data_IF_171405112520
#
_entry.id   IF_171405112520
#
_cell.length_a   1.000
_cell.length_b   1.000
_cell.length_c   1.000
_cell.angle_alpha   90.00
_cell.angle_beta   90.00
_cell.angle_gamma   90.00
#
_symmetry.space_group_name_H-M   'P 1'
#
loop_
_entity.id
_entity.type
_entity.pdbx_description
1 polymer ?
#
# COMPACT_ATOMS: atom_id res chain seq x y z
N UNK A 1 38.09 7.04 77.07
CA UNK A 1 37.67 7.22 75.59
C UNK A 1 38.93 6.26 74.86
N UNK A 2 38.16 5.48 74.65
CA UNK A 2 39.52 4.63 73.82
C UNK A 2 38.13 3.74 72.82
N UNK A 3 38.03 3.60 71.38
CA UNK A 3 37.18 2.95 70.69
C UNK A 3 37.35 1.98 70.13
N UNK A 4 35.99 0.91 69.62
CA UNK A 4 37.24 -0.27 68.87
C UNK A 4 36.68 0.11 67.77
N UNK A 5 37.82 -0.62 66.87
CA UNK A 5 37.70 -0.71 65.60
C UNK A 5 37.01 -1.85 64.72
N UNK A 6 36.12 -1.96 64.10
CA UNK A 6 35.56 -2.92 62.96
C UNK A 6 35.83 -3.47 61.69
N UNK A 7 35.69 -4.62 61.49
CA UNK A 7 35.83 -4.94 60.41
C UNK A 7 35.00 -5.26 59.63
N UNK A 8 35.96 -4.38 58.01
CA UNK A 8 35.11 -4.23 56.77
C UNK A 8 35.18 -5.61 56.43
N UNK A 9 33.96 -5.94 55.90
CA UNK A 9 33.97 -6.90 54.99
C UNK A 9 33.58 -6.46 53.40
N UNK A 10 34.35 -7.08 52.71
CA UNK A 10 34.33 -6.53 51.14
C UNK A 10 32.93 -7.85 50.26
N UNK A 11 32.29 -6.96 50.17
CA UNK A 11 30.99 -7.74 49.02
C UNK A 11 31.60 -7.75 47.82
N UNK A 12 32.24 -9.04 47.03
CA UNK A 12 32.18 -9.00 45.93
C UNK A 12 30.82 -8.90 44.92
N UNK A 13 31.01 -8.26 44.20
CA UNK A 13 29.37 -7.72 43.58
C UNK A 13 29.88 -8.41 41.50
N UNK A 14 29.67 -10.08 41.82
CA UNK A 14 29.40 -10.41 40.30
C UNK A 14 28.91 -10.30 39.21
N UNK A 15 29.17 -9.47 38.08
CA UNK A 15 28.16 -8.78 37.24
C UNK A 15 27.99 -10.09 36.01
N UNK A 16 27.03 -10.74 36.04
CA UNK A 16 26.57 -11.50 35.45
C UNK A 16 26.43 -10.75 33.99
N UNK A 17 27.24 -11.08 32.97
CA UNK A 17 26.50 -10.96 31.36
C UNK A 17 25.99 -11.18 30.68
N UNK A 18 24.62 -10.51 30.69
CA UNK A 18 23.74 -11.31 29.72
C UNK A 18 24.08 -11.73 28.13
N UNK A 19 23.90 -12.66 27.47
CA UNK A 19 24.68 -12.79 25.98
C UNK A 19 23.21 -11.84 25.29
N UNK A 20 23.55 -10.76 25.05
CA UNK A 20 22.91 -9.86 23.73
C UNK A 20 22.50 -11.07 22.43
N UNK A 21 21.16 -11.51 22.43
CA UNK A 21 21.20 -11.96 20.75
C UNK A 21 21.04 -11.34 19.94
N UNK A 22 21.70 -10.67 19.30
CA UNK A 22 21.72 -10.14 18.10
C UNK A 22 20.89 -10.82 17.17
N UNK A 23 19.84 -9.74 16.84
CA UNK A 23 18.64 -9.87 15.51
C UNK A 23 19.51 -9.58 14.17
N UNK A 24 19.84 -10.90 13.41
CA UNK A 24 20.65 -10.44 12.19
C UNK A 24 19.63 -9.52 11.66
N UNK A 25 20.63 -8.36 11.24
CA UNK A 25 20.10 -7.20 10.42
C UNK A 25 19.77 -7.58 9.20
N UNK A 26 18.38 -6.72 9.25
CA UNK A 26 17.17 -6.65 7.78
C UNK A 26 18.04 -6.33 6.45
N UNK A 27 18.57 -7.11 5.74
CA UNK A 27 19.06 -7.08 4.37
C UNK A 27 18.08 -5.99 3.70
N UNK A 28 18.75 -4.92 3.10
CA UNK A 28 18.20 -4.16 2.03
C UNK A 28 18.47 -4.06 0.97
N UNK A 29 17.55 -4.33 -0.27
CA UNK A 29 18.18 -4.31 -1.37
C UNK A 29 17.30 -3.24 -2.49
N UNK A 30 17.72 -2.06 -3.04
CA UNK A 30 16.72 -1.25 -3.59
C UNK A 30 16.29 -2.01 -5.36
N UNK A 31 15.08 -1.98 -5.45
CA UNK A 31 14.47 -2.03 -6.33
C UNK A 31 14.45 -1.63 -7.94
N UNK A 32 15.21 -1.81 -8.75
CA UNK A 32 15.47 -1.13 -9.93
C UNK A 32 14.34 -1.35 -11.36
N UNK A 33 14.14 -0.62 -12.21
CA UNK A 33 12.98 -1.21 -12.85
C UNK A 33 13.83 -1.03 -14.44
N UNK A 34 13.88 -1.48 -15.13
CA UNK A 34 14.49 -1.38 -16.98
C UNK A 34 13.68 -0.35 -17.29
N UNK A 35 14.54 0.54 -18.43
CA UNK A 35 13.89 1.78 -18.82
C UNK A 35 13.00 1.67 -19.45
N UNK A 36 12.13 2.15 -18.97
CA UNK A 36 10.72 2.06 -19.43
C UNK A 36 10.20 1.37 -19.02
N UNK A 37 10.36 0.84 -17.91
CA UNK A 37 9.56 -0.78 -17.57
C UNK A 37 8.71 -0.02 -16.07
N UNK A 38 7.77 -0.82 -16.23
CA UNK A 38 6.74 -0.27 -14.34
C UNK A 38 6.94 -0.89 -13.62
N UNK A 39 7.30 -2.35 -13.67
CA UNK A 39 7.33 -3.72 -13.23
C UNK A 39 9.32 -4.01 -13.02
N UNK A 40 9.41 -5.17 -11.87
CA UNK A 40 10.38 -5.73 -11.98
C UNK A 40 10.24 -7.31 -10.71
N UNK A 41 10.43 -8.19 -11.68
CA UNK A 41 10.19 -9.61 -10.89
C UNK A 41 11.97 -9.68 -10.21
N UNK A 42 11.86 -10.54 -8.92
CA UNK A 42 12.88 -10.11 -8.26
C UNK A 42 12.83 -11.91 -7.49
N UNK A 43 13.72 -12.92 -7.61
CA UNK A 43 13.76 -14.50 -6.99
C UNK A 43 14.69 -14.03 -6.06
N UNK A 44 14.30 -14.91 -4.94
CA UNK A 44 15.17 -14.99 -3.50
C UNK A 44 15.16 -16.26 -2.72
N UNK A 45 15.39 -16.03 -1.72
CA UNK A 45 15.29 -17.55 -0.86
C UNK A 45 15.61 -16.86 0.61
N UNK A 46 14.87 -17.33 1.54
CA UNK A 46 14.90 -17.25 3.05
C UNK A 46 15.21 -18.20 3.64
N UNK A 47 15.62 -18.36 4.80
CA UNK A 47 16.18 -19.14 5.89
C UNK A 47 15.78 -18.62 7.02
N UNK A 48 14.87 -19.08 8.02
CA UNK A 48 15.05 -19.24 9.69
C UNK A 48 14.34 -17.72 9.98
N UNK A 49 15.45 -16.83 10.13
CA UNK A 49 14.97 -15.65 10.47
C UNK A 49 15.11 -14.65 9.39
N UNK A 50 15.56 -14.89 8.43
CA UNK A 50 15.85 -13.99 6.93
C UNK A 50 15.09 -13.25 6.99
N UNK A 51 15.19 -11.80 7.10
CA UNK A 51 14.27 -10.64 6.25
C UNK A 51 14.77 -9.88 5.29
N UNK A 52 14.54 -9.67 4.38
CA UNK A 52 14.90 -8.80 2.98
C UNK A 52 13.55 -7.49 3.04
N UNK A 53 14.41 -6.16 2.94
CA UNK A 53 13.71 -5.16 2.58
C UNK A 53 14.03 -4.95 1.17
N UNK A 54 12.76 -4.81 0.25
CA UNK A 54 12.86 -4.34 -0.94
C UNK A 54 12.72 -3.29 -1.07
N UNK A 55 13.89 -1.87 -1.56
CA UNK A 55 13.38 -0.91 -1.36
C UNK A 55 13.04 -0.35 -2.64
N UNK A 56 11.74 0.20 -2.81
CA UNK A 56 10.49 0.53 -3.72
C UNK A 56 10.51 2.25 -3.74
N UNK A 57 11.34 3.17 -4.60
CA UNK A 57 10.92 4.26 -4.51
C UNK A 57 9.72 4.72 -5.65
N UNK A 58 8.87 5.38 -4.59
CA UNK A 58 7.74 5.95 -5.25
C UNK A 58 7.63 7.01 -4.76
N UNK A 59 6.18 7.66 -5.03
CA UNK A 59 5.47 8.80 -5.19
C UNK A 59 3.78 8.63 -4.67
N UNK A 60 3.54 9.89 -4.02
CA UNK A 60 2.42 9.81 -3.60
C UNK A 60 1.54 9.93 -4.54
N UNK A 61 0.60 9.11 -4.71
CA UNK A 61 -0.66 8.92 -5.66
C UNK A 61 0.04 7.90 -7.24
N UNK A 62 0.95 7.40 -6.86
CA UNK A 62 1.46 6.29 -7.73
C UNK A 62 0.76 5.25 -7.24
N UNK A 63 0.07 4.28 -8.19
CA UNK A 63 -0.30 2.75 -7.74
C UNK A 63 1.05 1.89 -7.54
N UNK A 64 1.21 1.16 -6.75
CA UNK A 64 2.35 0.01 -6.05
C UNK A 64 0.96 -1.41 -6.26
N UNK A 65 1.96 -2.02 -7.32
CA UNK A 65 1.38 -3.80 -7.22
C UNK A 65 2.46 -4.40 -6.49
N UNK A 66 2.01 -5.13 -5.89
CA UNK A 66 3.39 -6.21 -5.18
C UNK A 66 2.21 -7.73 -5.07
N UNK A 67 2.93 -8.94 -5.63
CA UNK A 67 2.48 -9.99 -6.01
C UNK A 67 3.71 -11.32 -5.66
N UNK A 68 3.65 -12.22 -4.64
CA UNK A 68 4.52 -12.99 -4.29
C UNK A 68 3.98 -14.18 -4.89
N UNK A 69 5.00 -15.04 -5.06
CA UNK A 69 4.54 -16.56 -5.82
C UNK A 69 6.07 -17.56 -4.59
N UNK A 70 5.42 -18.41 -3.35
CA UNK A 70 6.74 -18.52 -3.01
C UNK A 70 6.79 -20.62 -2.02
N UNK A 71 7.57 -21.17 -2.07
CA UNK A 71 7.56 -22.94 -1.84
C UNK A 71 7.00 -22.92 -0.69
N UNK A 72 7.05 -21.94 -0.03
CA UNK A 72 6.30 -22.02 1.58
C UNK A 72 5.17 -21.28 1.61
N UNK A 73 4.27 -21.82 2.39
CA UNK A 73 2.81 -21.32 2.97
C UNK A 73 3.12 -20.13 4.48
N UNK A 74 4.11 -20.52 4.51
CA UNK A 74 4.69 -19.51 5.74
C UNK A 74 5.79 -18.55 5.60
N UNK A 75 6.03 -17.89 4.06
CA UNK A 75 6.68 -16.97 4.05
C UNK A 75 5.57 -15.99 3.36
N UNK A 76 5.76 -14.53 3.86
CA UNK A 76 4.90 -13.57 3.34
C UNK A 76 5.38 -12.61 3.37
N UNK A 77 4.93 -11.16 3.02
CA UNK A 77 5.53 -9.60 2.62
C UNK A 77 4.38 -8.86 3.25
N UNK A 78 5.35 -8.18 3.76
CA UNK A 78 4.62 -6.30 4.18
C UNK A 78 4.73 -5.90 3.42
N UNK A 79 4.03 -4.69 3.09
CA UNK A 79 4.17 -2.97 2.39
C UNK A 79 4.23 -2.12 3.75
N UNK A 80 5.46 -1.36 4.14
CA UNK A 80 5.63 -0.62 4.84
C UNK A 80 6.05 1.23 4.44
N UNK A 81 5.24 1.95 5.14
CA UNK A 81 5.92 3.10 3.83
C UNK A 81 6.87 3.89 4.48
N UNK A 82 7.25 5.06 4.14
CA UNK A 82 8.27 5.64 4.40
C UNK A 82 8.32 6.50 5.76
N UNK A 83 9.48 6.48 6.49
CA UNK A 83 8.96 6.21 7.89
C UNK A 83 8.31 6.13 8.95
N UNK A 84 7.17 4.80 8.62
CA UNK A 84 6.54 3.81 9.57
C UNK A 84 6.81 2.73 9.34
N UNK A 85 6.95 1.45 10.44
CA UNK A 85 6.98 0.57 10.70
C UNK A 85 5.25 -0.27 10.57
N UNK A 86 4.49 0.45 10.66
CA UNK A 86 3.33 0.25 10.30
C UNK A 86 2.66 -0.34 9.42
N UNK A 87 2.87 -1.41 8.68
CA UNK A 87 2.64 -1.71 7.25
C UNK A 87 1.16 -1.47 7.17
N UNK A 88 0.92 -0.72 5.76
CA UNK A 88 -0.02 -0.69 4.69
C UNK A 88 -0.85 -2.08 4.27
N UNK A 89 0.06 -2.86 4.23
CA UNK A 89 -0.05 -4.02 4.08
C UNK A 89 0.43 -5.32 4.58
N UNK A 90 -0.49 -5.98 5.06
CA UNK A 90 0.08 -7.40 5.85
C UNK A 90 -0.15 -8.73 5.28
N UNK A 91 0.81 -9.26 4.46
CA UNK A 91 0.48 -10.70 3.45
C UNK A 91 0.16 -11.77 5.01
N UNK A 92 0.68 -11.67 5.92
CA UNK A 92 0.21 -12.63 6.80
C UNK A 92 -1.31 -13.01 6.93
N UNK A 93 -1.93 -11.66 6.82
CA UNK A 93 -3.18 -11.71 7.26
C UNK A 93 -4.17 -11.79 5.96
N UNK A 94 -3.87 -10.61 5.05
CA UNK A 94 -4.48 -10.73 3.60
C UNK A 94 -4.46 -11.47 2.27
N UNK A 95 -3.17 -12.00 2.42
CA UNK A 95 -2.27 -13.40 1.30
C UNK A 95 -1.49 -12.24 0.49
N UNK A 96 -1.14 -13.04 -0.45
CA UNK A 96 0.00 -12.67 -1.71
C UNK A 96 0.17 -11.79 -2.43
N UNK A 97 -0.82 -10.51 -2.74
CA UNK A 97 -0.88 -10.06 -3.66
C UNK A 97 -1.30 -8.36 -2.67
N UNK A 98 -1.22 -7.43 -3.13
CA UNK A 98 -0.87 -6.13 -2.57
C UNK A 98 -1.24 -5.06 -4.13
N UNK A 99 -2.43 -4.51 -4.37
CA UNK A 99 -2.37 -3.61 -5.03
C UNK A 99 -3.34 -2.21 -4.00
N UNK A 100 -2.73 -1.01 -4.41
CA UNK A 100 -2.83 -0.09 -3.36
C UNK A 100 -2.08 0.62 -4.08
N UNK A 101 -3.20 2.49 -3.92
CA UNK A 101 -2.71 3.60 -4.16
C UNK A 101 -1.78 4.35 -2.98
N UNK A 102 -0.69 4.56 -2.90
CA UNK A 102 -0.07 5.43 -2.26
C UNK A 102 -0.23 6.62 -2.08
N UNK A 103 -0.08 6.51 -0.71
CA UNK A 103 -0.31 7.94 0.19
C UNK A 103 1.03 9.09 0.32
N UNK A 104 2.15 8.92 0.60
CA UNK A 104 3.65 8.85 0.53
C UNK A 104 4.13 8.97 -0.33
N UNK A 105 5.23 9.71 -0.44
CA UNK A 105 6.02 9.90 -1.29
C UNK A 105 7.39 9.41 -0.55
N UNK A 106 8.35 8.76 -1.06
CA UNK A 106 9.49 7.80 -0.29
C UNK A 106 9.90 6.83 -0.71
N UNK A 107 10.47 6.10 -0.31
CA UNK A 107 11.19 4.65 0.09
C UNK A 107 10.20 3.52 0.88
N UNK A 108 9.26 2.85 0.08
CA UNK A 108 8.47 1.93 0.61
C UNK A 108 9.57 1.01 0.74
N UNK A 109 9.13 -0.38 1.55
CA UNK A 109 9.58 -1.45 2.34
C UNK A 109 8.60 -2.62 1.84
N UNK A 110 9.37 -3.17 1.06
CA UNK A 110 8.33 -4.60 0.71
C UNK A 110 8.89 -5.90 1.21
N UNK A 111 8.92 -5.53 2.82
CA UNK A 111 9.65 -6.46 3.94
C UNK A 111 8.86 -8.09 3.48
N UNK A 112 9.73 -9.09 3.31
CA UNK A 112 9.82 -10.29 2.95
C UNK A 112 10.11 -11.16 4.23
N UNK A 113 9.51 -12.22 4.38
CA UNK A 113 10.03 -13.04 5.81
C UNK A 113 9.25 -14.58 5.90
N UNK A 114 10.01 -14.76 7.09
CA UNK A 114 8.89 -16.13 7.37
C UNK A 114 8.12 -15.89 8.35
N UNK A 115 7.25 -16.41 8.70
CA UNK A 115 6.81 -16.32 9.97
C UNK A 115 7.05 -17.20 11.72
N UNK A 116 7.05 -16.12 12.61
CA UNK A 116 8.01 -16.86 13.39
C UNK A 116 8.04 -18.45 14.08
N UNK A 117 6.74 -19.30 13.45
CA UNK A 117 7.22 -20.28 13.89
C UNK A 117 7.57 -21.26 12.86
N UNK A 118 7.98 -21.19 11.61
CA UNK A 118 8.89 -21.32 10.81
C UNK A 118 9.98 -20.71 10.85
N UNK A 119 10.25 -19.96 11.14
CA UNK A 119 11.49 -19.08 11.21
C UNK A 119 12.42 -20.16 12.30
N UNK A 120 11.66 -20.31 13.59
CA UNK A 120 12.01 -21.10 14.63
C UNK A 120 12.74 -22.05 13.94
N UNK A 121 11.99 -22.65 13.39
CA UNK A 121 12.24 -24.37 12.76
C UNK A 121 13.10 -24.23 11.84
N UNK A 122 13.87 -23.15 11.32
CA UNK A 122 15.18 -23.08 10.54
C UNK A 122 14.71 -23.47 8.79
N UNK A 123 13.39 -23.18 8.75
CA UNK A 123 12.49 -23.34 7.59
C UNK A 123 13.29 -22.99 6.44
N UNK A 124 13.07 -23.02 5.32
CA UNK A 124 13.42 -22.46 3.59
C UNK A 124 12.28 -22.07 2.98
N UNK A 125 12.21 -20.80 2.10
CA UNK A 125 11.09 -20.88 1.22
C UNK A 125 12.05 -20.06 0.03
N UNK A 126 11.83 -20.55 -1.10
CA UNK A 126 12.38 -19.66 -2.35
C UNK A 126 11.04 -18.99 -2.81
N UNK A 127 11.60 -17.64 -3.32
CA UNK A 127 9.97 -16.80 -4.15
C UNK A 127 10.54 -16.33 -5.16
N UNK A 128 9.19 -15.78 -6.03
CA UNK A 128 9.18 -14.88 -6.50
C UNK A 128 8.59 -13.66 -6.48
N UNK A 129 9.33 -12.49 -6.19
CA UNK A 129 8.63 -11.45 -6.12
C UNK A 129 8.09 -10.15 -7.46
N UNK A 130 6.85 -10.00 -7.31
CA UNK A 130 6.71 -9.19 -8.57
C UNK A 130 6.73 -7.66 -8.26
N UNK A 131 7.30 -6.93 -8.30
CA UNK A 131 6.69 -4.93 -7.60
C UNK A 131 6.44 -4.07 -8.84
N UNK A 132 5.49 -3.75 -8.77
CA UNK A 132 4.91 -2.72 -10.02
C UNK A 132 4.59 -1.05 -9.56
N UNK A 133 4.78 -0.33 -10.06
CA UNK A 133 5.14 0.94 -9.43
C UNK A 133 4.60 1.83 -11.08
N UNK A 134 3.18 1.97 -10.45
CA UNK A 134 2.61 2.67 -12.26
C UNK A 134 2.00 4.18 -11.85
N UNK A 135 2.68 5.47 -12.77
CA UNK A 135 1.33 6.60 -12.64
C UNK A 135 0.36 6.32 -13.34
N UNK A 136 -0.63 5.76 -12.66
CA UNK A 136 -2.39 6.01 -13.31
C UNK A 136 -2.01 7.40 -13.35
N UNK A 137 -3.00 8.16 -14.91
CA UNK A 137 -3.22 9.51 -14.62
C UNK A 137 -4.61 9.50 -13.61
N UNK A 138 -4.21 10.10 -12.26
CA UNK A 138 -4.36 10.36 -11.22
C UNK A 138 -5.64 10.37 -10.99
N UNK A 139 -6.21 9.19 -10.64
CA UNK A 139 -7.11 8.93 -9.22
C UNK A 139 -6.49 9.51 -8.19
N UNK A 140 -6.02 10.42 -8.08
CA UNK A 140 -5.51 11.38 -6.53
C UNK A 140 -6.74 11.29 -5.32
N UNK A 141 -6.54 10.06 -4.52
CA UNK A 141 -6.98 10.72 -3.27
C UNK A 141 -5.95 11.21 -2.34
N UNK A 142 -6.38 12.53 -2.41
CA UNK A 142 -5.37 13.29 -1.76
C UNK A 142 -6.26 13.58 -0.39
N UNK A 143 -5.91 13.78 0.51
CA UNK A 143 -7.14 14.44 1.53
C UNK A 143 -7.89 15.92 0.74
N UNK A 144 -8.64 16.17 1.75
CA UNK A 144 -9.39 17.47 0.49
C UNK A 144 -8.75 18.59 0.27
N UNK A 145 -7.72 18.82 -0.68
CA UNK A 145 -7.71 19.94 -1.47
C UNK A 145 -8.95 20.28 -2.19
N UNK A 146 -8.80 21.45 -2.13
CA UNK A 146 -10.14 22.60 -2.93
C UNK A 146 -10.38 21.64 -3.88
N UNK A 147 -11.42 20.91 -4.75
CA UNK A 147 -12.09 20.55 -5.40
C UNK A 147 -11.85 20.86 -6.89
N UNK A 148 -10.93 19.75 -7.40
CA UNK A 148 -10.23 19.95 -8.87
C UNK A 148 -8.80 19.90 -8.58
N UNK A 149 -8.54 19.52 -8.03
CA UNK A 149 -6.83 19.63 -8.06
C UNK A 149 -5.82 18.83 -9.19
N UNK A 150 -6.39 17.57 -9.45
CA UNK A 150 -5.88 16.86 -10.14
C UNK A 150 -5.40 17.43 -11.89
N UNK A 151 -4.56 16.66 -12.27
CA UNK A 151 -4.23 17.02 -13.52
C UNK A 151 -5.64 16.84 -14.45
N UNK A 152 -5.52 17.56 -15.82
CA UNK A 152 -7.03 17.88 -16.69
C UNK A 152 -7.10 16.15 -17.13
N UNK A 153 -7.95 15.70 -17.48
CA UNK A 153 -8.48 14.87 -17.98
C UNK A 153 -9.05 15.03 -19.36
N UNK A 154 -8.11 14.45 -20.66
CA UNK A 154 -8.39 14.19 -21.43
C UNK A 154 -10.34 14.27 -22.22
N UNK A 155 -11.02 15.10 -23.05
CA UNK A 155 -12.17 14.71 -23.50
C UNK A 155 -12.91 13.47 -23.34
N UNK A 156 -11.76 12.57 -24.14
CA UNK A 156 -12.03 11.02 -24.58
C UNK A 156 -11.59 9.98 -23.67
N UNK A 157 -10.76 10.61 -22.37
CA UNK A 157 -11.05 9.80 -21.43
C UNK A 157 -11.67 10.06 -20.06
N UNK A 158 -12.42 10.87 -19.91
CA UNK A 158 -13.38 11.70 -18.93
C UNK A 158 -14.85 10.32 -18.56
N UNK A 159 -15.09 9.68 -19.49
CA UNK A 159 -16.34 8.68 -19.17
C UNK A 159 -15.34 7.73 -18.54
N UNK A 160 -14.25 7.10 -19.04
CA UNK A 160 -13.69 5.80 -18.50
C UNK A 160 -13.12 6.20 -17.06
N UNK A 161 -12.02 7.40 -17.20
CA UNK A 161 -11.72 8.08 -15.84
C UNK A 161 -13.03 8.26 -14.65
N UNK A 162 -14.40 8.26 -14.90
CA UNK A 162 -15.53 8.65 -13.96
C UNK A 162 -16.00 7.19 -13.41
N UNK A 163 -15.93 6.23 -14.77
CA UNK A 163 -15.70 4.94 -14.44
C UNK A 163 -15.37 3.93 -13.69
N UNK A 164 -14.02 4.61 -13.28
CA UNK A 164 -12.87 3.87 -12.39
C UNK A 164 -13.26 4.45 -11.27
N UNK A 165 -13.76 5.35 -10.67
CA UNK A 165 -13.50 6.46 -9.76
C UNK A 165 -15.09 6.16 -9.00
N UNK A 166 -16.21 5.73 -9.72
CA UNK A 166 -17.33 5.59 -9.43
C UNK A 166 -16.73 3.64 -8.91
N UNK A 167 -16.64 3.03 -9.70
CA UNK A 167 -16.09 1.63 -9.49
C UNK A 167 -15.53 1.35 -8.09
N UNK A 168 -14.64 2.20 -7.65
CA UNK A 168 -14.25 2.17 -6.81
C UNK A 168 -15.13 3.16 -5.46
N UNK A 169 -15.77 4.11 -5.61
CA UNK A 169 -16.80 4.67 -4.57
C UNK A 169 -17.82 3.82 -4.46
N UNK A 170 -18.47 2.89 -4.93
CA UNK A 170 -19.28 2.19 -5.22
C UNK A 170 -18.99 0.65 -4.82
N UNK A 171 -17.69 0.09 -4.79
CA UNK A 171 -17.32 -1.30 -4.77
C UNK A 171 -18.20 -2.23 -5.61
N UNK A 172 -18.04 -1.51 -6.63
CA UNK A 172 -18.23 -2.69 -7.66
C UNK A 172 -17.26 -2.86 -9.06
N UNK A 173 -17.28 -3.88 -9.34
CA UNK A 173 -16.07 -3.88 -10.48
C UNK A 173 -16.45 -3.37 -11.96
N UNK A 174 -15.79 -2.28 -12.81
CA UNK A 174 -16.16 -1.48 -13.50
C UNK A 174 -17.15 -1.58 -14.25
N UNK A 175 -16.92 -3.21 -15.12
CA UNK A 175 -18.52 -3.49 -15.92
C UNK A 175 -19.54 -3.28 -15.71
N UNK A 176 -19.85 -3.41 -13.99
CA UNK A 176 -21.35 -2.71 -13.38
C UNK A 176 -21.36 -1.22 -13.64
N UNK A 177 -20.64 -0.75 -14.02
CA UNK A 177 -20.51 1.02 -13.75
C UNK A 177 -20.91 1.23 -15.43
N UNK A 178 -21.86 2.02 -15.44
CA UNK A 178 -22.80 2.72 -17.07
C UNK A 178 -22.49 4.15 -16.82
N UNK A 179 -21.71 4.64 -17.54
CA UNK A 179 -21.89 5.95 -18.06
C UNK A 179 -21.49 6.71 -19.24
N UNK A 180 -22.41 7.92 -18.76
CA UNK A 180 -22.59 8.75 -20.58
C UNK A 180 -21.77 9.53 -21.04
N UNK A 181 -21.97 9.85 -22.14
CA UNK A 181 -21.28 11.12 -22.39
C UNK A 181 -20.93 12.42 -21.23
N UNK A 182 -19.79 13.19 -21.71
CA UNK A 182 -19.80 14.08 -20.90
C UNK A 182 -20.51 15.44 -21.45
N UNK A 183 -21.21 16.41 -20.59
CA UNK A 183 -22.10 17.23 -21.10
C UNK A 183 -21.30 18.16 -19.96
N UNK A 184 -20.83 19.81 -20.73
CA UNK A 184 -20.32 20.73 -20.82
C UNK A 184 -21.06 21.68 -20.02
N UNK A 185 -21.31 22.44 -18.93
CA UNK A 185 -22.25 23.82 -18.58
C UNK A 185 -21.29 24.57 -17.97
N UNK A 186 -21.77 26.17 -18.11
CA UNK A 186 -20.92 26.98 -17.05
C UNK A 186 -20.29 26.27 -15.75
N UNK A 187 -20.61 25.40 -14.64
CA UNK A 187 -20.62 25.47 -13.66
C UNK A 187 -19.22 23.68 -13.81
N UNK A 188 -19.05 23.38 -15.19
CA UNK A 188 -18.12 22.14 -15.26
C UNK A 188 -18.52 21.45 -16.47
N UNK A 189 -17.97 20.29 -16.69
CA UNK A 189 -18.20 19.08 -16.92
C UNK A 189 -19.04 18.03 -15.90
N UNK A 190 -19.87 17.06 -16.39
CA UNK A 190 -20.57 16.46 -15.93
C UNK A 190 -20.28 14.93 -16.78
N UNK A 191 -20.68 13.95 -15.86
CA UNK A 191 -20.85 13.00 -16.49
C UNK A 191 -21.64 11.82 -15.28
N UNK A 192 -23.01 11.72 -15.70
CA UNK A 192 -23.72 10.87 -15.16
C UNK A 192 -23.45 9.63 -15.76
N UNK A 193 -23.76 8.57 -14.46
CA UNK A 193 -23.59 7.44 -14.73
C UNK A 193 -24.52 6.68 -13.26
N UNK A 194 -24.50 4.85 -13.70
CA UNK A 194 -25.15 3.98 -12.70
C UNK A 194 -24.33 2.98 -12.33
N UNK A 195 -24.38 2.61 -11.16
CA UNK A 195 -24.16 1.72 -10.20
C UNK A 195 -24.87 0.47 -10.11
N UNK A 196 -24.36 -1.06 -10.54
CA UNK A 196 -25.36 -2.19 -10.03
C UNK A 196 -24.43 -2.76 -9.14
N UNK A 197 -25.07 -2.55 -7.99
CA UNK A 197 -24.80 -3.10 -6.79
C UNK A 197 -25.41 -4.48 -6.59
N UNK A 198 -26.61 -5.29 -7.52
CA UNK A 198 -26.88 -6.42 -7.82
C UNK A 198 -28.07 -6.08 -6.24
N UNK A 199 -28.08 -6.80 -5.18
CA UNK A 199 -29.14 -6.78 -4.42
C UNK A 199 -29.55 -5.55 -3.73
N UNK A 200 -27.91 -4.66 -3.76
CA UNK A 200 -28.81 -2.94 -3.23
C UNK A 200 -29.48 -2.83 -4.24
N UNK A 201 -29.86 -2.79 -5.37
CA UNK A 201 -30.09 -1.91 -6.76
C UNK A 201 -29.22 -0.91 -7.31
N UNK A 202 -29.68 -0.50 -8.37
CA UNK A 202 -28.82 0.21 -9.29
C UNK A 202 -28.62 2.04 -8.70
N UNK A 203 -27.72 2.49 -8.30
CA UNK A 203 -27.42 3.74 -7.76
C UNK A 203 -27.09 4.63 -8.74
N UNK A 204 -27.44 6.12 -9.29
CA UNK A 204 -27.18 6.81 -9.95
C UNK A 204 -26.22 7.72 -9.23
N UNK A 205 -24.98 8.00 -10.26
CA UNK A 205 -23.86 8.65 -9.74
C UNK A 205 -23.98 9.81 -10.85
N UNK A 206 -23.10 10.84 -10.38
CA UNK A 206 -23.01 11.73 -11.53
C UNK A 206 -21.16 12.21 -11.16
N UNK A 207 -20.50 11.89 -11.86
CA UNK A 207 -18.51 12.52 -11.97
C UNK A 207 -18.75 13.85 -12.00
N UNK A 208 -17.94 14.84 -11.66
CA UNK A 208 -18.06 16.44 -11.67
C UNK A 208 -16.78 16.56 -12.16
N UNK A 209 -16.38 17.27 -12.88
CA UNK A 209 -15.08 17.47 -13.33
C UNK A 209 -14.95 19.38 -13.21
N UNK A 210 -14.29 20.25 -13.41
CA UNK A 210 -14.14 21.37 -13.16
C UNK A 210 -14.10 21.86 -14.63
N UNK A 211 -13.98 23.12 -15.03
CA UNK A 211 -13.84 23.74 -16.21
C UNK A 211 -13.02 23.68 -17.05
N UNK A 212 -11.32 23.17 -16.92
CA UNK A 212 -10.68 22.73 -17.30
C UNK A 212 -10.01 21.20 -17.48
N UNK A 213 -11.17 20.33 -16.78
CA UNK A 213 -11.39 18.88 -17.13
C UNK A 213 -10.47 18.11 -15.71
N UNK A 214 -9.94 18.45 -14.88
CA UNK A 214 -9.60 18.39 -13.82
C UNK A 214 -10.81 17.64 -13.06
N UNK A 215 -10.99 16.00 -11.95
CA UNK A 215 -11.62 15.94 -11.71
C UNK A 215 -11.77 16.11 -10.56
N UNK A 216 -13.45 16.40 -9.68
CA UNK A 216 -14.08 16.60 -8.59
C UNK A 216 -14.31 15.86 -7.51
N UNK A 217 -15.24 15.18 -7.69
CA UNK A 217 -15.65 13.74 -6.87
C UNK A 217 -16.70 13.12 -7.96
N UNK A 218 -17.23 11.80 -7.46
CA UNK A 218 -18.39 11.32 -7.71
C UNK A 218 -18.99 11.59 -6.80
N UNK A 219 -20.41 12.46 -7.31
CA UNK A 219 -21.61 12.67 -5.99
C UNK A 219 -22.87 11.68 -6.76
N UNK A 220 -23.04 11.03 -5.24
CA UNK A 220 -24.67 10.05 -5.45
C UNK A 220 -25.48 11.30 -5.57
N UNK A 221 -26.34 10.55 -6.59
CA UNK A 221 -28.03 11.31 -7.27
C UNK A 221 -29.02 10.17 -6.77
N UNK A 222 -28.68 9.36 -6.47
CA UNK A 222 -29.89 8.83 -5.50
C UNK A 222 -29.79 8.88 -3.96
N UNK A 223 -30.76 9.94 -3.25
CA UNK A 223 -30.75 9.84 -2.00
C UNK A 223 -30.92 8.34 -1.05
N UNK A 224 -30.11 7.74 -0.33
CA UNK A 224 -30.27 6.29 0.28
C UNK A 224 -31.16 7.35 0.77
N UNK A 225 -32.16 6.56 1.37
CA UNK A 225 -33.62 6.95 2.49
C UNK A 225 -33.20 6.51 3.60
N UNK A 226 -34.34 7.22 4.80
CA UNK A 226 -33.45 6.89 6.59
C UNK A 226 -34.11 5.72 5.97
#
# INVERSE_FOLDING_TARGET
MKWKHGAIVALAVVTAAMPVTAQSPIRSERVQFARGATSSTIRGSLKGYDTVDYIVGARAGQSMSVSMQTSSTSAYFNVLPPRSEEAVFNGSITGSRFDGRLKDSGDYRVRVYLMRNAARRGERATFSLTVGVKTRPGSVGTAPGPVGSGAAISAGNRPAYCRGEASQQYGVRPNYIRTSPAIANAAGIMIDGTADQGRNGIKRFRCRFDARGRFLDVMAMTRDGF
#
